data_IF_215897480329
#
_entry.id   IF_215897480329
#
_cell.length_a   1.000
_cell.length_b   1.000
_cell.length_c   1.000
_cell.angle_alpha   90.00
_cell.angle_beta   90.00
_cell.angle_gamma   90.00
#
_symmetry.space_group_name_H-M   'P 1'
#
loop_
_entity.id
_entity.type
_entity.pdbx_description
1 polymer ?
#
# COMPACT_ATOMS: atom_id res chain seq x y z
N UNK A 1 35.38 -6.30 -12.08
CA UNK A 1 35.80 -7.56 -12.91
C UNK A 1 34.93 -7.70 -14.18
N UNK A 2 35.19 -8.07 -15.21
CA UNK A 2 34.60 -7.96 -16.81
C UNK A 2 34.05 -9.62 -16.14
N UNK A 3 33.08 -9.52 -16.76
CA UNK A 3 32.00 -10.47 -16.82
C UNK A 3 32.30 -10.95 -18.15
N UNK A 4 32.50 -11.93 -18.60
CA UNK A 4 32.80 -13.05 -19.74
C UNK A 4 31.63 -12.57 -20.74
N UNK A 5 31.69 -11.94 -22.25
CA UNK A 5 30.30 -11.63 -22.89
C UNK A 5 28.97 -13.11 -22.99
N UNK A 6 30.03 -13.92 -23.07
CA UNK A 6 29.02 -15.16 -23.36
C UNK A 6 28.15 -15.16 -22.13
N UNK A 7 28.63 -15.09 -20.87
CA UNK A 7 27.58 -15.39 -19.40
C UNK A 7 26.72 -14.33 -19.75
N UNK A 8 27.24 -13.07 -19.92
CA UNK A 8 26.10 -12.31 -20.10
C UNK A 8 25.26 -12.46 -21.21
N UNK A 9 25.28 -12.73 -22.45
CA UNK A 9 24.33 -12.91 -23.23
C UNK A 9 23.46 -14.14 -22.95
N UNK A 10 23.92 -15.15 -22.03
CA UNK A 10 23.46 -16.35 -21.71
C UNK A 10 22.44 -15.73 -20.35
N UNK A 11 22.91 -14.97 -19.81
CA UNK A 11 21.55 -14.18 -18.67
C UNK A 11 20.41 -13.69 -19.39
N UNK A 12 21.41 -12.91 -20.35
CA UNK A 12 19.59 -11.59 -21.12
C UNK A 12 18.85 -13.00 -22.04
N UNK A 13 19.58 -13.96 -22.43
CA UNK A 13 18.77 -14.47 -23.64
C UNK A 13 17.57 -15.44 -22.17
N UNK A 14 18.29 -15.86 -21.21
CA UNK A 14 17.44 -16.97 -19.96
C UNK A 14 16.35 -15.95 -19.30
N UNK A 15 16.28 -14.49 -19.22
CA UNK A 15 15.90 -13.46 -18.32
C UNK A 15 14.16 -13.05 -19.39
N UNK A 16 15.17 -12.97 -20.61
CA UNK A 16 14.09 -12.71 -22.01
C UNK A 16 12.91 -13.73 -22.15
N UNK A 17 13.45 -14.97 -22.42
CA UNK A 17 12.54 -16.26 -22.44
C UNK A 17 11.72 -16.21 -20.90
N UNK A 18 12.16 -16.14 -19.78
CA UNK A 18 11.37 -16.23 -18.43
C UNK A 18 10.55 -15.30 -18.82
N UNK A 19 10.50 -13.88 -19.13
CA UNK A 19 9.64 -12.77 -19.40
C UNK A 19 8.99 -12.89 -20.09
N UNK A 20 9.18 -13.70 -21.09
CA UNK A 20 7.99 -13.76 -22.39
C UNK A 20 7.23 -15.16 -22.08
N UNK A 21 7.65 -15.76 -21.65
CA UNK A 21 6.37 -17.12 -20.95
C UNK A 21 5.56 -16.83 -19.95
N UNK A 22 6.24 -15.65 -18.39
CA UNK A 22 5.05 -15.34 -17.56
C UNK A 22 4.03 -14.17 -18.48
N UNK A 23 5.17 -13.12 -19.57
CA UNK A 23 4.05 -12.58 -20.02
C UNK A 23 2.82 -13.67 -21.13
N UNK A 24 3.25 -14.20 -21.54
CA UNK A 24 2.31 -15.48 -22.31
C UNK A 24 1.30 -15.58 -21.70
N UNK A 25 1.46 -16.57 -19.74
CA UNK A 25 0.71 -16.92 -19.21
C UNK A 25 -0.32 -16.07 -18.24
N UNK A 26 0.38 -15.06 -18.31
CA UNK A 26 -0.24 -14.09 -17.14
C UNK A 26 -1.62 -13.21 -18.73
N UNK A 27 -0.88 -13.02 -19.48
CA UNK A 27 -1.87 -12.23 -20.39
C UNK A 27 -3.05 -13.53 -20.50
N UNK A 28 -3.31 -14.86 -20.76
CA UNK A 28 -4.45 -15.92 -20.81
C UNK A 28 -5.40 -15.58 -19.59
N UNK A 29 -4.29 -16.08 -18.33
CA UNK A 29 -5.45 -15.27 -17.39
C UNK A 29 -5.56 -13.80 -17.12
N UNK A 30 -5.28 -13.01 -17.82
CA UNK A 30 -5.94 -11.37 -17.54
C UNK A 30 -7.28 -11.44 -18.46
N UNK A 31 -7.29 -12.10 -20.04
CA UNK A 31 -8.45 -12.55 -20.36
C UNK A 31 -9.47 -13.16 -19.87
N UNK A 32 -9.30 -14.49 -19.20
CA UNK A 32 -10.36 -14.82 -18.04
C UNK A 32 -10.80 -14.36 -17.42
N UNK A 33 -9.84 -13.31 -16.33
CA UNK A 33 -10.74 -12.71 -15.29
C UNK A 33 -11.36 -11.29 -15.55
N UNK A 34 -10.58 -10.54 -16.81
CA UNK A 34 -10.86 -9.07 -17.16
C UNK A 34 -10.83 -9.31 -18.11
N UNK A 35 -11.90 -9.68 -19.30
CA UNK A 35 -11.56 -9.68 -20.75
C UNK A 35 -11.58 -8.49 -21.50
N UNK A 36 -12.21 -7.40 -21.03
CA UNK A 36 -12.33 -5.97 -21.45
C UNK A 36 -11.07 -5.22 -20.71
N UNK A 37 -10.30 -5.82 -19.62
CA UNK A 37 -9.12 -5.09 -18.45
C UNK A 37 -7.92 -4.67 -19.57
N UNK A 38 -7.90 -5.19 -20.78
CA UNK A 38 -6.42 -5.26 -21.77
C UNK A 38 -7.01 -4.71 -22.91
N UNK A 39 -7.60 -4.70 -23.11
CA UNK A 39 -8.62 -3.24 -24.45
C UNK A 39 -9.20 -2.04 -24.03
N UNK A 40 -9.38 -2.04 -22.84
CA UNK A 40 -9.86 -0.41 -21.88
C UNK A 40 -8.56 -0.19 -21.36
N UNK A 41 -7.52 -0.46 -21.78
CA UNK A 41 -6.07 0.04 -21.24
C UNK A 41 -5.02 0.08 -22.31
N UNK A 42 -6.39 -0.21 -23.71
CA UNK A 42 -5.21 0.59 -25.00
C UNK A 42 -4.89 -1.11 -25.64
N UNK A 43 -4.83 -2.14 -24.89
CA UNK A 43 -3.87 -3.22 -25.64
C UNK A 43 -5.00 -3.46 -26.66
N UNK A 44 -4.83 -3.26 -28.31
CA UNK A 44 -5.19 -3.71 -29.14
C UNK A 44 -5.47 -5.52 -29.43
N UNK A 45 -3.84 -5.78 -29.20
CA UNK A 45 -3.39 -7.04 -29.74
C UNK A 45 -2.50 -7.69 -28.41
N UNK A 46 -2.68 -9.07 -28.15
CA UNK A 46 -2.20 -9.93 -27.38
C UNK A 46 -0.59 -9.81 -27.03
N UNK A 47 0.54 -8.54 -27.36
CA UNK A 47 1.97 -8.22 -26.89
C UNK A 47 1.77 -7.24 -26.73
N UNK A 48 1.09 -6.34 -26.06
CA UNK A 48 1.44 -5.09 -25.57
C UNK A 48 1.26 -4.93 -24.12
N UNK A 49 0.98 -5.89 -23.36
CA UNK A 49 0.81 -6.06 -21.91
C UNK A 49 1.91 -6.83 -21.30
N UNK A 50 2.97 -5.73 -20.91
CA UNK A 50 4.08 -5.81 -20.15
C UNK A 50 3.65 -6.65 -19.12
N UNK A 51 4.78 -7.46 -18.21
CA UNK A 51 4.66 -7.87 -17.11
C UNK A 51 4.25 -7.43 -15.71
N UNK A 52 4.66 -6.02 -16.22
CA UNK A 52 4.26 -4.70 -14.76
C UNK A 52 2.78 -4.57 -14.61
N UNK A 53 1.95 -4.40 -16.28
CA UNK A 53 0.69 -4.68 -16.64
C UNK A 53 -0.41 -5.99 -16.16
N UNK A 54 0.11 -6.76 -16.58
CA UNK A 54 -0.42 -7.88 -16.30
C UNK A 54 -0.09 -8.15 -14.48
N UNK A 55 0.70 -7.58 -13.53
CA UNK A 55 0.66 -8.32 -12.50
C UNK A 55 -0.09 -7.38 -12.08
N UNK A 56 -0.31 -5.83 -12.46
CA UNK A 56 -1.42 -4.52 -12.12
C UNK A 56 -2.91 -4.99 -12.08
N UNK A 57 -3.42 -5.54 -13.28
CA UNK A 57 -4.60 -5.95 -13.54
C UNK A 57 -4.72 -7.32 -12.48
N UNK A 58 -4.10 -8.18 -12.83
CA UNK A 58 -4.18 -9.32 -11.26
C UNK A 58 -4.42 -9.36 -9.86
N UNK A 59 -3.27 -8.11 -10.02
CA UNK A 59 -3.42 -7.57 -8.36
C UNK A 59 -4.82 -6.80 -7.65
N UNK A 60 -5.62 -6.36 -8.65
CA UNK A 60 -6.26 -5.60 -8.64
C UNK A 60 -7.07 -6.44 -8.15
N UNK A 61 -7.61 -8.24 -9.11
CA UNK A 61 -8.60 -9.21 -9.15
C UNK A 61 -8.51 -9.92 -7.64
N UNK A 62 -6.88 -10.45 -7.51
CA UNK A 62 -6.60 -10.58 -5.84
C UNK A 62 -6.85 -9.84 -4.57
N UNK A 63 -7.52 -8.76 -5.25
CA UNK A 63 -7.76 -7.69 -3.53
C UNK A 63 -9.54 -8.26 -3.47
N UNK A 64 -10.48 -8.04 -4.71
CA UNK A 64 -11.48 -8.40 -4.87
C UNK A 64 -11.91 -9.58 -4.05
N UNK A 65 -12.78 -9.67 -2.63
CA UNK A 65 -12.85 -10.48 -2.34
C UNK A 65 -14.30 -12.32 -2.57
N UNK A 66 -14.91 -11.10 -3.98
CA UNK A 66 -15.67 -12.13 -4.52
C UNK A 66 -15.53 -12.17 -6.17
N UNK A 67 -13.78 -11.87 -6.42
CA UNK A 67 -13.56 -11.96 -7.72
C UNK A 67 -13.03 -13.09 -8.38
N UNK A 68 -12.88 -13.40 -9.63
CA UNK A 68 -12.66 -14.56 -10.30
C UNK A 68 -11.77 -15.79 -9.62
N UNK A 69 -10.67 -14.89 -9.38
CA UNK A 69 -9.86 -16.20 -8.47
C UNK A 69 -9.95 -16.63 -7.31
N UNK A 70 -10.73 -15.68 -6.66
CA UNK A 70 -10.75 -16.08 -5.45
C UNK A 70 -12.06 -17.00 -5.41
N UNK A 71 -12.97 -17.27 -6.15
CA UNK A 71 -13.74 -18.55 -6.33
C UNK A 71 -13.29 -20.04 -6.68
N UNK A 72 -12.02 -19.49 -7.34
CA UNK A 72 -11.31 -20.83 -7.95
C UNK A 72 -10.06 -21.70 -7.05
N UNK A 73 -9.48 -20.27 -5.93
CA UNK A 73 -8.41 -20.28 -5.49
C UNK A 73 -8.24 -20.31 -4.16
N UNK A 74 -7.71 -21.02 -3.16
CA UNK A 74 -7.41 -20.71 -1.94
C UNK A 74 -6.85 -19.24 -1.03
N UNK A 75 -7.44 -18.86 -0.25
CA UNK A 75 -6.49 -17.81 0.17
C UNK A 75 -5.18 -18.02 0.55
N UNK A 76 -4.50 -18.78 0.98
CA UNK A 76 -3.31 -19.22 0.90
C UNK A 76 -2.59 -19.47 -0.79
N UNK A 77 -3.02 -20.10 -1.59
CA UNK A 77 -2.70 -19.85 -3.01
C UNK A 77 -2.96 -18.42 -3.55
N UNK A 78 -3.58 -17.83 -3.15
CA UNK A 78 -3.91 -16.57 -3.44
C UNK A 78 -2.67 -15.88 -3.10
N UNK A 79 -2.36 -15.62 -1.85
CA UNK A 79 -1.75 -15.01 -1.40
C UNK A 79 0.19 -15.21 -1.66
N UNK A 80 0.03 -16.47 -1.77
CA UNK A 80 1.18 -17.30 -2.32
C UNK A 80 1.41 -16.55 -4.04
N UNK A 81 0.28 -16.52 -4.97
CA UNK A 81 0.30 -15.86 -5.91
C UNK A 81 0.58 -14.43 -6.01
N UNK A 82 0.04 -13.34 -5.11
CA UNK A 82 0.78 -11.81 -4.90
C UNK A 82 1.94 -12.02 -4.68
N UNK A 83 2.08 -12.59 -3.70
CA UNK A 83 4.01 -12.94 -3.50
C UNK A 83 4.84 -12.50 -4.52
N UNK A 84 4.66 -14.26 -5.33
CA UNK A 84 5.51 -14.62 -6.51
C UNK A 84 5.36 -13.49 -7.59
N UNK A 85 4.22 -13.18 -8.22
CA UNK A 85 4.04 -11.93 -9.14
C UNK A 85 4.87 -10.66 -8.45
N UNK A 86 5.26 -10.31 -7.51
CA UNK A 86 5.83 -9.26 -6.98
C UNK A 86 7.32 -9.45 -7.23
N UNK A 87 7.46 -10.58 -6.97
CA UNK A 87 9.15 -10.90 -7.20
C UNK A 87 9.32 -10.91 -8.58
N UNK A 88 8.42 -11.67 -9.28
CA UNK A 88 8.41 -11.61 -10.63
C UNK A 88 8.75 -10.07 -11.77
N UNK A 89 8.24 -9.03 -10.56
CA UNK A 89 8.66 -7.39 -11.51
C UNK A 89 10.43 -7.47 -11.14
N UNK A 90 10.75 -8.30 -10.49
CA UNK A 90 12.85 -8.58 -10.34
C UNK A 90 12.87 -8.89 -11.37
N UNK A 91 12.67 -10.12 -12.30
CA UNK A 91 12.66 -10.81 -13.94
C UNK A 91 13.04 -9.87 -14.48
N UNK A 92 11.58 -9.46 -15.27
CA UNK A 92 11.95 -8.09 -16.01
C UNK A 92 12.51 -7.00 -15.82
N UNK A 93 12.73 -6.42 -14.23
CA UNK A 93 13.53 -5.32 -14.06
C UNK A 93 15.35 -5.89 -14.30
N UNK A 94 15.73 -7.37 -13.96
CA UNK A 94 17.13 -7.46 -14.12
C UNK A 94 16.88 -7.67 -15.90
N UNK A 95 16.15 -8.17 -16.97
CA UNK A 95 16.43 -8.37 -17.97
C UNK A 95 16.60 -7.00 -18.12
N UNK A 96 15.62 -6.15 -18.16
CA UNK A 96 15.65 -4.89 -18.45
C UNK A 96 16.83 -3.53 -18.18
N UNK A 97 17.14 -3.70 -17.41
CA UNK A 97 18.54 -3.07 -16.83
C UNK A 97 20.02 -4.15 -17.28
N UNK A 98 19.56 -5.16 -18.30
CA UNK A 98 20.87 -5.65 -18.23
C UNK A 98 21.85 -5.69 -17.16
N UNK A 99 20.83 -6.52 -16.41
CA UNK A 99 21.99 -6.58 -14.80
C UNK A 99 22.22 -7.92 -14.56
N UNK A 100 23.88 -7.72 -14.95
CA UNK A 100 24.59 -9.52 -14.89
C UNK A 100 24.45 -9.90 -13.32
N UNK A 101 23.58 -10.86 -13.19
CA UNK A 101 22.99 -11.67 -12.04
C UNK A 101 24.64 -12.92 -11.58
N UNK A 102 25.12 -13.06 -10.48
CA UNK A 102 25.36 -14.35 -9.91
C UNK A 102 24.43 -15.61 -10.15
N UNK A 103 25.20 -16.98 -10.06
CA UNK A 103 24.37 -18.32 -10.20
C UNK A 103 23.18 -18.35 -9.15
N UNK A 104 23.79 -17.94 -7.77
CA UNK A 104 22.55 -18.33 -6.96
C UNK A 104 21.32 -17.00 -7.23
N UNK A 105 21.51 -15.95 -7.67
CA UNK A 105 20.09 -15.16 -7.76
C UNK A 105 19.65 -16.05 -9.24
N UNK A 106 20.37 -16.13 -10.13
CA UNK A 106 19.20 -16.70 -11.28
C UNK A 106 18.74 -17.86 -10.50
N UNK A 107 19.47 -18.88 -9.56
CA UNK A 107 18.60 -19.87 -9.18
C UNK A 107 17.21 -19.10 -8.43
N UNK A 108 17.44 -18.32 -7.78
CA UNK A 108 16.37 -17.84 -6.98
C UNK A 108 15.30 -17.14 -7.78
N UNK A 109 15.46 -16.70 -9.30
CA UNK A 109 14.81 -16.25 -9.83
C UNK A 109 14.20 -17.34 -10.63
N UNK A 110 14.61 -18.20 -11.27
CA UNK A 110 14.35 -19.95 -12.03
C UNK A 110 13.13 -19.91 -11.25
N UNK A 111 13.56 -20.69 -9.89
CA UNK A 111 12.85 -20.96 -8.68
C UNK A 111 11.31 -20.05 -8.52
N UNK A 112 11.32 -19.03 -8.77
CA UNK A 112 10.41 -18.10 -8.62
C UNK A 112 9.11 -17.93 -9.82
N UNK A 113 10.05 -17.52 -10.75
CA UNK A 113 9.47 -18.01 -12.46
C UNK A 113 8.56 -19.36 -12.75
N UNK A 114 9.94 -20.98 -11.78
CA UNK A 114 8.81 -22.10 -12.12
C UNK A 114 7.97 -21.78 -11.35
N UNK A 115 7.56 -21.43 -9.98
CA UNK A 115 6.64 -21.52 -8.94
C UNK A 115 5.48 -20.58 -9.85
N UNK A 116 5.85 -19.60 -10.34
CA UNK A 116 4.74 -18.82 -10.30
C UNK A 116 4.58 -19.41 -11.81
N UNK A 117 4.61 -19.67 -12.74
CA UNK A 117 4.15 -20.96 -14.24
C UNK A 117 3.10 -21.86 -13.60
N UNK A 118 3.57 -22.75 -12.79
CA UNK A 118 2.72 -23.39 -12.19
C UNK A 118 1.29 -22.87 -11.66
N UNK A 119 1.70 -22.03 -11.01
CA UNK A 119 0.26 -20.90 -10.34
C UNK A 119 -0.90 -20.49 -11.21
N UNK A 120 0.01 -19.80 -11.99
CA UNK A 120 -0.52 -19.11 -13.54
C UNK A 120 -1.19 -20.37 -14.20
N UNK A 121 -0.42 -21.34 -14.50
CA UNK A 121 -1.36 -22.73 -15.24
C UNK A 121 -1.97 -23.04 -15.03
N UNK A 122 -2.25 -23.28 -13.08
CA UNK A 122 -3.45 -23.95 -12.15
C UNK A 122 -4.55 -23.01 -12.71
N UNK A 123 -4.08 -21.91 -11.85
CA UNK A 123 -5.22 -20.39 -12.03
C UNK A 123 -5.88 -20.71 -13.58
N UNK A 124 -5.50 -20.56 -14.74
CA UNK A 124 -6.18 -20.47 -16.29
C UNK A 124 -6.88 -21.76 -16.04
N UNK A 125 -6.23 -22.65 -15.85
CA UNK A 125 -7.15 -23.99 -16.04
C UNK A 125 -8.56 -23.61 -15.49
N UNK A 126 -8.54 -23.71 -13.74
CA UNK A 126 -9.64 -23.96 -12.99
C UNK A 126 -10.60 -22.45 -13.21
N UNK A 127 -9.93 -20.97 -13.73
CA UNK A 127 -11.07 -19.98 -13.99
C UNK A 127 -11.67 -20.45 -15.75
N UNK A 128 -11.00 -21.01 -16.11
CA UNK A 128 -11.46 -21.32 -17.55
C UNK A 128 -12.65 -22.51 -17.44
N UNK A 129 -12.25 -23.81 -16.62
CA UNK A 129 -13.53 -24.22 -16.47
C UNK A 129 -14.85 -23.88 -15.87
N UNK A 130 -14.60 -23.07 -14.73
CA UNK A 130 -15.57 -22.29 -14.10
C UNK A 130 -16.31 -21.20 -14.84
N UNK A 131 -15.74 -20.80 -15.53
CA UNK A 131 -16.44 -19.94 -16.80
C UNK A 131 -16.52 -20.84 -18.11
N UNK A 132 -16.51 -21.82 -18.21
CA UNK A 132 -17.07 -22.77 -19.19
C UNK A 132 -15.87 -22.67 -20.83
N UNK A 133 -14.45 -21.76 -20.52
CA UNK A 133 -14.00 -21.43 -21.64
C UNK A 133 -13.38 -22.48 -22.25
N UNK A 134 -13.31 -23.09 -23.39
CA UNK A 134 -12.66 -24.41 -23.63
C UNK A 134 -10.80 -23.92 -24.63
N UNK A 135 -10.96 -22.51 -24.96
CA UNK A 135 -10.10 -21.81 -25.79
C UNK A 135 -10.09 -20.33 -25.94
N UNK A 136 -8.73 -19.97 -25.68
CA UNK A 136 -8.33 -18.59 -25.64
C UNK A 136 -7.71 -17.99 -26.89
N UNK A 137 -7.90 -16.32 -27.84
CA UNK A 137 -7.79 -16.32 -28.72
C UNK A 137 -5.54 -15.88 -28.52
N UNK A 138 -4.91 -16.03 -28.85
CA UNK A 138 -3.44 -15.41 -29.17
C UNK A 138 -2.64 -15.48 -30.10
N UNK A 139 -1.91 -14.55 -30.65
CA UNK A 139 -1.28 -13.90 -31.02
C UNK A 139 0.46 -14.49 -31.26
N UNK A 140 0.90 -15.34 -31.49
CA UNK A 140 2.40 -15.28 -31.28
C UNK A 140 2.99 -14.52 -32.53
N UNK A 141 3.72 -12.96 -32.15
CA UNK A 141 4.61 -12.64 -33.07
C UNK A 141 6.34 -12.41 -32.11
N UNK A 142 6.94 -12.35 -33.06
CA UNK A 142 8.15 -12.60 -32.10
C UNK A 142 9.26 -11.55 -32.19
N UNK A 143 8.86 -10.40 -32.52
CA UNK A 143 9.14 -9.15 -31.84
C UNK A 143 7.98 -7.90 -32.81
N UNK A 144 7.84 -6.85 -31.76
CA UNK A 144 7.24 -5.91 -31.96
C UNK A 144 7.71 -5.03 -33.22
N UNK A 145 8.79 -5.36 -33.73
CA UNK A 145 9.64 -4.53 -34.59
C UNK A 145 9.59 -4.73 -36.18
N UNK A 146 8.38 -6.35 -36.16
CA UNK A 146 8.46 -6.89 -37.61
C UNK A 146 6.81 -6.84 -37.88
N UNK A 147 5.86 -6.55 -37.41
CA UNK A 147 4.85 -6.30 -37.06
C UNK A 147 3.92 -4.62 -37.68
N UNK A 148 5.30 -4.23 -37.99
CA UNK A 148 4.78 -2.34 -38.80
C UNK A 148 4.81 -2.42 -40.09
N UNK A 149 4.83 -3.58 -40.54
CA UNK A 149 5.38 -3.53 -42.23
C UNK A 149 4.05 -3.89 -42.56
N UNK A 150 2.92 -3.17 -43.38
CA UNK A 150 1.57 -3.16 -43.78
C UNK A 150 1.25 -4.24 -44.65
N UNK A 151 0.26 -4.93 -44.22
CA UNK A 151 -0.42 -6.13 -44.98
C UNK A 151 -0.01 -7.42 -44.16
N UNK A 152 0.20 -7.79 -43.40
CA UNK A 152 0.26 -9.32 -42.67
C UNK A 152 -0.74 -8.99 -41.37
N UNK A 153 -2.20 -9.84 -42.32
CA UNK A 153 -2.90 -9.98 -40.40
C UNK A 153 -2.56 -10.53 -39.73
N UNK A 154 -2.77 -10.27 -38.72
CA UNK A 154 -2.62 -10.77 -37.32
C UNK A 154 -2.70 -12.37 -37.54
N UNK A 155 -1.78 -13.25 -37.48
CA UNK A 155 -1.60 -14.66 -36.96
C UNK A 155 -2.46 -14.70 -35.79
N UNK A 156 -3.27 -15.24 -35.80
CA UNK A 156 -4.13 -15.43 -34.75
C UNK A 156 -4.34 -16.96 -34.01
N UNK A 157 -3.63 -17.91 -32.98
CA UNK A 157 -4.13 -18.88 -32.62
C UNK A 157 -4.82 -19.03 -31.80
N UNK A 158 -5.67 -20.08 -31.66
CA UNK A 158 -6.40 -20.55 -30.36
C UNK A 158 -6.22 -21.73 -29.55
N UNK A 159 -5.56 -20.98 -28.30
CA UNK A 159 -5.22 -21.93 -27.60
C UNK A 159 -5.86 -22.91 -26.36
N UNK A 160 -5.91 -23.85 -26.70
CA UNK A 160 -7.13 -24.70 -25.88
C UNK A 160 -6.33 -24.55 -24.53
N UNK A 161 -7.37 -25.04 -23.76
CA UNK A 161 -7.18 -24.05 -22.60
C UNK A 161 -7.39 -25.71 -21.30
N UNK A 162 -8.11 -26.60 -21.95
CA UNK A 162 -8.27 -28.08 -21.71
C UNK A 162 -7.60 -28.96 -22.06
N UNK A 163 -6.12 -29.07 -21.61
CA UNK A 163 -5.01 -29.94 -22.41
C UNK A 163 -3.71 -30.36 -22.04
N UNK A 164 -2.96 -30.26 -23.01
CA UNK A 164 -1.15 -30.56 -22.25
C UNK A 164 -0.74 -28.82 -21.65
N UNK A 165 0.18 -28.94 -21.13
CA UNK A 165 0.84 -27.24 -20.32
C UNK A 165 0.50 -26.41 -21.82
N UNK A 166 0.22 -25.01 -21.13
CA UNK A 166 0.07 -23.76 -22.39
C UNK A 166 1.64 -23.52 -22.60
N UNK A 167 2.63 -23.50 -21.69
CA UNK A 167 4.33 -23.44 -22.28
C UNK A 167 4.68 -24.19 -22.98
N UNK A 168 4.26 -25.60 -22.87
CA UNK A 168 4.64 -26.55 -24.07
C UNK A 168 3.75 -26.19 -25.96
N UNK A 169 2.29 -26.09 -25.52
CA UNK A 169 2.00 -25.46 -26.78
C UNK A 169 2.51 -24.10 -27.08
N UNK A 170 2.66 -23.02 -26.41
CA UNK A 170 3.60 -22.26 -26.66
C UNK A 170 4.94 -22.28 -27.25
N UNK A 171 5.40 -23.03 -26.80
CA UNK A 171 6.95 -23.64 -27.56
C UNK A 171 6.34 -24.06 -28.88
N UNK A 172 5.50 -24.88 -29.14
CA UNK A 172 5.14 -25.80 -30.30
C UNK A 172 4.85 -24.90 -31.62
N UNK A 173 3.66 -24.00 -30.67
CA UNK A 173 3.29 -22.81 -31.70
C UNK A 173 4.24 -22.05 -32.01
N UNK A 174 4.94 -21.53 -31.50
CA UNK A 174 6.72 -20.42 -31.84
C UNK A 174 7.11 -21.30 -32.65
N UNK A 175 7.45 -22.36 -32.56
CA UNK A 175 8.02 -23.53 -33.49
C UNK A 175 7.74 -23.38 -34.94
N UNK A 176 6.38 -23.94 -34.69
CA UNK A 176 5.63 -23.70 -36.44
C UNK A 176 5.64 -22.73 -36.99
N UNK A 177 5.30 -21.28 -35.84
CA UNK A 177 5.00 -20.11 -36.75
C UNK A 177 6.92 -19.77 -37.37
N UNK A 178 7.78 -20.25 -36.42
CA UNK A 178 9.17 -19.29 -37.08
C UNK A 178 9.26 -20.77 -38.13
N UNK A 179 9.19 -21.88 -38.56
CA UNK A 179 8.54 -22.83 -39.53
C UNK A 179 8.26 -22.09 -40.62
N UNK A 180 6.94 -21.26 -40.48
CA UNK A 180 6.16 -21.00 -41.43
C UNK A 180 6.70 -19.47 -41.90
N UNK A 181 7.48 -18.86 -41.34
CA UNK A 181 8.01 -17.59 -41.46
C UNK A 181 9.35 -17.79 -42.06
N UNK A 182 9.76 -19.04 -42.05
CA UNK A 182 11.25 -19.24 -42.78
C UNK A 182 11.34 -19.05 -44.56
N UNK A 183 10.09 -18.93 -45.11
CA UNK A 183 10.23 -18.34 -46.03
C UNK A 183 11.31 -17.45 -46.74
N UNK A 184 11.83 -17.38 -47.33
CA UNK A 184 12.87 -16.02 -47.68
C UNK A 184 12.37 -14.82 -47.85
N UNK A 185 12.60 -14.31 -46.63
CA UNK A 185 11.33 -12.73 -46.88
C UNK A 185 12.92 -11.97 -47.49
N UNK A 186 11.90 -11.92 -48.72
CA UNK A 186 12.00 -10.93 -50.25
C UNK A 186 13.28 -9.98 -49.64
N UNK A 187 14.27 -9.47 -49.45
CA UNK A 187 14.77 -8.09 -49.33
C UNK A 187 14.41 -7.51 -50.01
N UNK A 188 13.63 -6.44 -49.71
CA UNK A 188 13.43 -5.72 -50.18
C UNK A 188 14.87 -5.01 -50.84
N UNK A 189 14.89 -5.10 -52.71
CA UNK A 189 15.96 -4.14 -52.87
C UNK A 189 16.44 -3.08 -52.31
N UNK A 190 17.32 -2.36 -51.43
CA UNK A 190 17.67 -1.92 -51.00
C UNK A 190 17.46 -0.28 -51.84
N UNK A 191 16.24 0.23 -51.94
CA UNK A 191 16.28 1.55 -52.57
C UNK A 191 16.79 2.10 -52.37
N UNK A 192 17.71 2.90 -53.32
CA UNK A 192 18.76 4.16 -53.01
C UNK A 192 18.08 5.17 -52.29
N UNK A 193 18.37 5.59 -51.33
CA UNK A 193 17.90 6.68 -50.06
C UNK A 193 17.60 7.70 -51.45
N UNK A 194 16.52 8.30 -51.37
CA UNK A 194 15.93 9.48 -52.47
C UNK A 194 16.18 10.87 -51.27
N UNK A 195 16.82 11.93 -52.00
CA UNK A 195 17.54 13.20 -50.96
C UNK A 195 15.98 13.45 -50.06
N UNK A 196 14.37 13.21 -50.53
CA UNK A 196 13.53 13.46 -50.07
C UNK A 196 12.90 12.79 -49.02
N UNK A 197 13.89 11.15 -49.11
CA UNK A 197 13.39 10.57 -47.99
C UNK A 197 14.63 10.36 -46.85
N UNK A 198 15.35 10.99 -47.16
CA UNK A 198 16.62 11.06 -45.94
C UNK A 198 16.37 12.97 -45.09
N UNK A 199 15.48 13.40 -46.30
CA UNK A 199 14.90 14.95 -45.17
C UNK A 199 13.68 14.37 -44.05
N UNK A 200 12.78 13.54 -44.86
CA UNK A 200 11.68 13.15 -44.05
C UNK A 200 12.06 12.40 -43.05
N UNK A 201 13.30 11.39 -42.99
CA UNK A 201 13.85 10.80 -41.94
C UNK A 201 14.28 11.47 -40.54
N UNK A 202 14.73 12.69 -41.12
CA UNK A 202 14.96 13.93 -40.22
C UNK A 202 14.26 14.45 -39.83
N UNK A 203 13.31 15.10 -40.48
CA UNK A 203 12.07 15.76 -39.84
C UNK A 203 11.07 14.85 -38.74
N UNK A 204 11.06 13.43 -39.08
CA UNK A 204 10.31 12.52 -38.25
C UNK A 204 11.20 12.17 -37.09
N UNK A 205 12.42 12.13 -36.90
CA UNK A 205 13.24 11.92 -36.20
C UNK A 205 13.15 13.36 -35.17
N UNK A 206 13.22 14.39 -35.57
CA UNK A 206 12.95 15.87 -34.84
C UNK A 206 12.08 16.10 -34.16
N UNK A 207 10.81 15.63 -34.92
CA UNK A 207 9.21 15.75 -34.42
C UNK A 207 9.40 14.34 -33.30
N UNK A 208 10.30 13.35 -33.33
CA UNK A 208 9.59 12.57 -32.60
C UNK A 208 10.38 13.19 -31.24
N UNK A 209 11.72 13.35 -31.28
CA UNK A 209 13.30 14.31 -30.13
C UNK A 209 11.84 15.05 -28.94
N UNK A 210 11.57 16.16 -30.00
CA UNK A 210 10.37 16.82 -29.38
C UNK A 210 9.51 16.16 -28.62
N UNK A 211 8.22 15.37 -29.01
CA UNK A 211 7.69 15.12 -28.45
C UNK A 211 7.99 14.24 -27.38
N UNK A 212 9.11 13.56 -27.32
CA UNK A 212 10.02 13.06 -25.69
C UNK A 212 10.25 13.90 -24.75
N UNK A 213 10.80 15.17 -25.17
CA UNK A 213 11.32 16.27 -24.03
C UNK A 213 9.22 16.99 -23.68
N UNK A 214 8.43 16.94 -24.85
CA UNK A 214 6.97 17.45 -23.96
C UNK A 214 6.18 16.36 -22.79
N UNK A 215 6.55 15.43 -23.22
CA UNK A 215 6.55 14.24 -22.79
C UNK A 215 7.13 13.89 -21.00
N UNK A 216 7.94 14.49 -21.32
CA UNK A 216 9.04 14.33 -19.64
C UNK A 216 8.89 15.53 -19.03
N UNK A 217 8.72 17.03 -19.68
CA UNK A 217 7.88 18.38 -19.30
C UNK A 217 6.78 17.54 -18.70
N UNK A 218 5.44 17.47 -19.31
CA UNK A 218 4.55 16.92 -18.88
C UNK A 218 4.84 16.05 -17.55
N UNK A 219 5.30 14.71 -17.54
CA UNK A 219 5.53 13.67 -16.45
C UNK A 219 6.27 14.58 -15.55
N UNK A 220 7.19 15.50 -15.44
CA UNK A 220 7.88 16.65 -14.43
C UNK A 220 6.68 17.64 -13.90
N UNK A 221 5.86 18.17 -14.67
CA UNK A 221 4.68 18.66 -14.07
C UNK A 221 3.52 18.22 -13.21
N UNK A 222 3.39 17.14 -13.67
CA UNK A 222 2.01 16.12 -12.76
C UNK A 222 2.98 15.78 -11.37
N UNK A 223 4.13 15.14 -11.40
CA UNK A 223 5.27 14.94 -10.52
C UNK A 223 5.05 16.07 -9.45
N UNK A 224 5.23 16.89 -10.16
CA UNK A 224 5.45 18.36 -9.12
C UNK A 224 3.71 18.67 -8.66
N UNK A 225 2.66 18.99 -9.34
CA UNK A 225 1.55 19.03 -8.99
C UNK A 225 0.64 18.08 -7.83
N UNK A 226 1.48 16.87 -7.88
CA UNK A 226 0.74 15.94 -7.24
C UNK A 226 1.74 15.78 -5.55
N UNK A 227 3.02 16.12 -5.72
CA UNK A 227 4.24 16.68 -4.01
C UNK A 227 3.03 17.29 -3.58
N UNK A 228 2.49 18.54 -4.48
CA UNK A 228 2.03 19.81 -4.01
C UNK A 228 0.85 19.38 -3.51
N UNK A 229 0.21 18.78 -4.13
CA UNK A 229 -1.49 18.25 -3.25
C UNK A 229 -1.10 17.55 -1.88
N UNK A 230 -0.12 16.34 -2.20
CA UNK A 230 0.62 15.76 -0.34
C UNK A 230 0.45 16.83 0.48
N UNK A 231 2.00 18.03 -0.24
CA UNK A 231 1.50 18.86 1.14
C UNK A 231 1.11 19.84 1.36
N UNK A 232 0.19 20.10 1.20
CA UNK A 232 -1.46 20.52 1.00
C UNK A 232 -1.95 20.12 1.75
N UNK A 233 -2.21 18.62 2.15
CA UNK A 233 -2.75 17.43 2.75
C UNK A 233 -2.36 17.78 4.25
N UNK A 234 -0.97 17.59 4.01
CA UNK A 234 -0.20 17.45 5.42
C UNK A 234 -0.51 18.73 6.41
N UNK A 235 -0.25 19.75 5.79
CA UNK A 235 -0.31 21.14 6.50
C UNK A 235 -1.58 21.20 6.61
N UNK A 236 -3.05 20.94 6.38
CA UNK A 236 -4.27 20.50 6.95
C UNK A 236 -4.55 19.88 7.83
N UNK A 237 -3.91 18.84 8.01
CA UNK A 237 -3.75 17.73 8.62
C UNK A 237 -2.89 18.50 9.83
N UNK A 238 -2.24 19.33 9.87
CA UNK A 238 -0.86 20.02 10.96
C UNK A 238 -2.13 20.68 11.60
N UNK A 239 -2.86 21.97 10.75
CA UNK A 239 -3.54 22.88 11.08
C UNK A 239 -4.86 22.14 12.31
N UNK A 240 -5.60 21.13 11.84
CA UNK A 240 -6.57 20.74 12.66
C UNK A 240 -6.39 19.77 13.47
N UNK A 241 -4.49 19.25 13.68
CA UNK A 241 -4.28 18.80 15.28
C UNK A 241 -3.71 20.15 15.80
N UNK A 242 -3.65 20.83 15.19
CA UNK A 242 -3.17 22.36 16.42
C UNK A 242 -4.33 22.97 16.82
N UNK A 243 -5.35 22.80 15.84
CA UNK A 243 -7.05 22.86 16.57
C UNK A 243 -7.10 22.56 17.45
N UNK A 244 -7.19 21.38 17.53
CA UNK A 244 -7.53 20.42 18.41
C UNK A 244 -6.57 20.24 19.63
N UNK A 245 -5.24 20.66 19.36
CA UNK A 245 -5.18 20.78 20.85
C UNK A 245 -5.13 22.14 21.23
N UNK A 246 -5.40 23.14 20.78
CA UNK A 246 -5.72 24.48 21.48
C UNK A 246 -7.24 24.28 21.78
N UNK A 247 -7.87 23.09 21.36
CA UNK A 247 -9.57 22.97 22.36
C UNK A 247 -9.26 22.20 23.52
N UNK A 248 -8.02 21.25 23.33
CA UNK A 248 -8.14 20.21 24.57
C UNK A 248 -7.48 21.63 25.99
N UNK A 249 -6.53 22.78 25.72
CA UNK A 249 -5.76 22.99 26.29
C UNK A 249 -6.71 24.51 26.86
N UNK A 250 -8.04 24.61 26.33
CA UNK A 250 -9.18 25.77 26.11
C UNK A 250 -9.57 24.55 27.51
N UNK A 251 -10.26 23.79 27.58
CA UNK A 251 -10.81 23.16 28.54
C UNK A 251 -10.49 22.86 29.31
N UNK A 252 -9.08 22.65 29.18
CA UNK A 252 -8.66 22.59 30.90
C UNK A 252 -8.26 23.85 31.52
N UNK A 253 -8.20 24.74 31.13
CA UNK A 253 -7.97 26.13 31.44
C UNK A 253 -9.30 27.02 32.10
N UNK A 254 -10.25 26.33 31.42
CA UNK A 254 -11.86 26.52 32.32
C UNK A 254 -12.34 25.68 33.40
N UNK A 255 -11.48 24.35 32.87
CA UNK A 255 -11.86 23.37 34.49
C UNK A 255 -10.60 24.08 35.62
N UNK A 256 -9.66 24.43 35.35
CA UNK A 256 -8.85 25.44 36.57
C UNK A 256 -9.52 26.79 37.07
N UNK A 257 -10.00 27.27 35.95
CA UNK A 257 -10.95 28.48 36.41
C UNK A 257 -12.11 28.17 37.44
N UNK A 258 -12.53 26.91 36.95
CA UNK A 258 -13.90 26.39 37.77
C UNK A 258 -13.43 26.14 39.31
N UNK A 259 -11.91 25.43 39.34
CA UNK A 259 -11.51 24.87 40.46
C UNK A 259 -10.94 26.23 41.56
N UNK A 260 -10.26 26.86 40.66
CA UNK A 260 -10.14 28.05 41.14
C UNK A 260 -11.30 29.11 42.34
N UNK A 261 -12.32 29.35 41.41
CA UNK A 261 -13.53 29.36 41.81
C UNK A 261 -14.41 28.79 43.45
N UNK A 262 -14.08 27.40 42.94
CA UNK A 262 -14.43 26.62 44.59
C UNK A 262 -13.55 26.72 45.59
N UNK A 263 -12.26 26.42 45.31
CA UNK A 263 -11.22 26.84 45.95
C UNK A 263 -11.20 28.56 47.01
N UNK A 264 -12.00 29.36 46.09
CA UNK A 264 -12.29 30.68 46.74
C UNK A 264 -13.71 30.54 47.37
N UNK A 265 -14.60 30.07 46.92
CA UNK A 265 -15.79 30.06 47.97
C UNK A 265 -15.48 28.96 49.11
N UNK A 266 -14.46 28.12 49.26
CA UNK A 266 -14.19 27.15 50.34
C UNK A 266 -13.87 28.26 51.20
N UNK A 267 -12.50 28.90 50.51
CA UNK A 267 -11.91 29.59 51.56
C UNK A 267 -12.75 30.50 52.25
N UNK A 268 -13.60 31.69 51.41
CA UNK A 268 -14.22 32.21 52.18
C UNK A 268 -15.31 31.38 53.13
N UNK A 269 -15.80 30.24 53.10
CA UNK A 269 -16.95 29.37 53.98
C UNK A 269 -15.65 29.22 54.97
N UNK A 270 -14.72 28.90 54.91
CA UNK A 270 -13.90 28.44 56.07
C UNK A 270 -13.60 29.84 56.79
N UNK A 271 -13.24 31.16 56.03
CA UNK A 271 -13.24 32.34 56.86
C UNK A 271 -14.26 32.75 57.68
N UNK A 272 -15.45 32.66 56.99
CA UNK A 272 -16.98 33.14 57.72
C UNK A 272 -17.41 32.06 58.75
N UNK A 273 -16.97 30.83 58.75
CA UNK A 273 -17.21 29.87 59.42
C UNK A 273 -16.31 30.12 61.22
N UNK A 274 -14.89 30.99 60.83
CA UNK A 274 -14.23 31.30 61.61
C UNK A 274 -14.40 32.70 62.52
N UNK A 275 -15.25 33.13 61.43
CA UNK A 275 -16.13 34.75 62.53
C UNK A 275 -17.00 34.99 62.87
N UNK A 276 -17.72 33.33 62.37
CA UNK A 276 -19.09 32.58 63.03
C UNK A 276 -19.17 32.16 64.22
N UNK A 277 -18.03 31.47 64.62
CA UNK A 277 -17.60 31.00 65.90
C UNK A 277 -17.47 32.10 66.65
N UNK A 278 -18.46 32.67 67.57
CA UNK A 278 -18.22 33.29 68.89
C UNK A 278 -17.01 32.48 69.66
N UNK A 279 -16.01 33.37 69.90
CA UNK A 279 -14.73 33.32 70.83
C UNK A 279 -15.39 32.83 71.56
N UNK A 280 -14.72 31.54 72.27
CA UNK A 280 -15.26 30.58 73.09
C UNK A 280 -14.82 31.22 75.12
N UNK A 281 -15.46 32.59 75.10
CA UNK A 281 -14.98 33.62 76.27
C UNK A 281 -16.20 33.15 77.16
N UNK A 282 -17.28 32.21 76.84
CA UNK A 282 -18.78 32.69 77.55
C UNK A 282 -18.92 30.87 78.25
N UNK A 283 -17.99 30.17 77.91
CA UNK A 283 -18.12 29.11 78.53
C UNK A 283 -16.99 29.07 79.64
N UNK A 284 -15.89 29.73 79.30
CA UNK A 284 -14.89 29.89 80.43
C UNK A 284 -15.27 30.87 80.95
N UNK A 285 -16.26 32.12 81.51
CA UNK A 285 -17.07 32.91 82.19
C UNK A 285 -17.83 32.34 83.02
N UNK A 286 -18.56 31.41 82.71
CA UNK A 286 -19.60 30.65 83.10
C UNK A 286 -19.07 30.09 84.33
N UNK A 287 -17.80 29.24 83.84
CA UNK A 287 -17.11 28.05 84.81
C UNK A 287 -16.26 29.20 86.20
N UNK A 288 -15.62 30.07 85.81
CA UNK A 288 -15.21 30.90 86.58
C UNK A 288 -16.12 31.61 87.38
N UNK A 289 -17.30 31.64 86.93
CA UNK A 289 -18.20 32.71 88.32
C UNK A 289 -19.07 31.30 89.21
N UNK A 290 -18.91 30.79 88.74
CA UNK A 290 -19.62 29.35 89.30
C UNK A 290 -18.18 28.43 90.47
N UNK A 291 -16.95 29.26 90.06
CA UNK A 291 -15.56 28.81 91.14
C UNK A 291 -15.57 29.83 92.18
N UNK A 292 -16.18 31.11 91.83
CA UNK A 292 -16.09 32.42 92.37
C UNK A 292 -17.37 32.27 92.93
N UNK A 293 -18.25 31.84 92.87
CA UNK A 293 -19.70 31.60 94.13
C UNK A 293 -19.38 30.82 94.64
N UNK A 294 -19.26 29.10 94.67
CA UNK A 294 -19.07 28.19 95.33
C UNK A 294 -17.71 28.32 96.49
N UNK A 295 -16.81 29.01 95.91
CA UNK A 295 -15.50 29.01 97.04
C UNK A 295 -15.64 29.66 98.05
N UNK A 296 -16.81 30.74 98.61
CA UNK A 296 -16.61 31.04 99.61
C UNK A 296 -17.88 30.25 100.72
N UNK A 297 -18.36 29.06 99.87
CA UNK A 297 -19.48 28.09 100.86
C UNK A 297 -18.92 26.99 101.34
N UNK A 298 -17.42 26.74 100.85
CA UNK A 298 -16.59 25.19 101.19
C UNK A 298 -16.05 25.79 102.45
N UNK A 299 -16.07 27.08 103.04
CA UNK A 299 -14.98 27.39 104.13
C UNK A 299 -15.90 27.06 105.70
N UNK A 300 -17.46 28.11 105.10
CA UNK A 300 -18.55 27.57 106.20
C UNK A 300 -18.66 25.78 106.59
N UNK A 301 -18.81 25.15 105.68
CA UNK A 301 -18.78 23.65 105.29
C UNK A 301 -17.23 22.90 105.68
N UNK A 302 -16.78 23.78 105.61
CA UNK A 302 -15.69 22.75 106.68
C UNK A 302 -15.35 23.14 107.97
N UNK A 303 -15.92 24.16 108.45
CA UNK A 303 -16.07 24.50 109.61
C UNK A 303 -17.05 23.65 110.56
N UNK A 304 -18.15 23.78 109.77
CA UNK A 304 -19.05 22.69 110.55
C UNK A 304 -18.74 21.31 110.42
N UNK A 305 -18.04 20.86 109.30
CA UNK A 305 -17.41 19.45 109.62
C UNK A 305 -16.40 19.27 110.46
N UNK A 306 -15.61 19.83 110.59
CA UNK A 306 -14.97 20.00 111.59
C UNK A 306 -15.43 20.23 113.07
N UNK A 307 -16.33 21.19 113.46
CA UNK A 307 -17.04 21.11 114.58
C UNK A 307 -18.07 19.85 114.95
N UNK A 308 -18.67 19.25 113.78
CA UNK A 308 -19.18 18.34 113.49
C UNK A 308 -18.54 16.99 114.08
N UNK A 309 -17.57 16.55 113.79
CA UNK A 309 -16.56 15.80 113.90
C UNK A 309 -15.79 15.52 114.91
N UNK A 310 -15.81 16.91 116.10
CA UNK A 310 -15.06 17.00 116.97
C UNK A 310 -16.13 17.31 118.13
N UNK A 311 -16.86 17.26 118.35
CA UNK A 311 -18.04 17.01 119.13
C UNK A 311 -19.49 15.83 119.35
N UNK A 312 -18.97 14.51 117.91
CA UNK A 312 -19.86 13.61 117.61
C UNK A 312 -19.05 12.67 117.42
N UNK A 313 -17.90 12.53 117.73
CA UNK A 313 -16.64 10.99 117.42
C UNK A 313 -16.16 10.92 119.00
#
# INVERSE_FOLDING_TARGET
>A
MSVQAEAYFETQTRLTAWTDELEFLGYILCELIDADGLSTRGYRCHQAADLPAIVDIVRLQLKEPNGSLAKVMKEDELKTLRQLLTKAKQIRNNMAHHTTQNENRLEVLENTKRNLCDLLEYAIKMTAMEHGISQISWSPCHHVCKAYTERNELSIVMVPLNGESLLSLRQRVLRDHDITQSKPIDRRPKSIATEESRQRQKDDYEAAVTRRRQKQERHMAVQSNHLTEKLQKLEQRFNKSRELRFTQINVVKEQMRTEKEIFRRQRTEILQKRVLQPVSGEETLSITVFLAISSPLWIPGMVIYYLYKKYYV
#
